data_IF_148749464243
#
_entry.id   IF_148749464243
#
_cell.length_a   1.000
_cell.length_b   1.000
_cell.length_c   1.000
_cell.angle_alpha   90.00
_cell.angle_beta   90.00
_cell.angle_gamma   90.00
#
_symmetry.space_group_name_H-M   'P 1'
#
loop_
_entity.id
_entity.type
_entity.pdbx_description
1 polymer ?
#
# COMPACT_ATOMS: atom_id res chain seq x y z
N UNK A 1 2.31 2.83 -0.79
CA UNK A 1 3.65 3.92 -1.15
C UNK A 1 4.25 3.60 0.59
N UNK A 2 5.66 3.21 0.80
CA UNK A 2 6.26 2.78 1.87
C UNK A 2 7.25 3.54 1.93
N UNK A 3 8.04 4.02 3.21
CA UNK A 3 9.18 4.07 3.37
C UNK A 3 10.40 2.72 3.35
N UNK A 4 9.95 1.86 4.31
CA UNK A 4 10.85 0.86 4.58
C UNK A 4 10.96 0.07 3.50
N UNK A 5 12.05 -0.50 2.56
CA UNK A 5 12.54 -1.20 1.90
C UNK A 5 12.77 -2.78 2.16
N UNK A 6 12.68 -3.18 3.45
CA UNK A 6 13.09 -4.30 4.23
C UNK A 6 12.10 -5.23 3.60
N UNK A 7 10.28 -4.77 3.66
CA UNK A 7 9.19 -5.13 3.32
C UNK A 7 8.77 -5.89 2.14
N UNK A 8 9.84 -4.86 1.28
CA UNK A 8 9.41 -5.65 -0.39
C UNK A 8 10.25 -6.80 -0.13
N UNK A 9 9.03 -8.06 -0.87
CA UNK A 9 9.49 -9.26 -1.62
C UNK A 9 10.12 -9.40 -3.11
N UNK A 10 9.72 -8.25 -3.81
CA UNK A 10 10.74 -7.84 -5.15
C UNK A 10 10.79 -6.46 -4.95
N UNK A 11 11.67 -6.62 -5.73
CA UNK A 11 12.51 -5.20 -5.87
C UNK A 11 13.01 -4.51 -7.03
N UNK A 12 12.32 -3.81 -7.96
CA UNK A 12 12.81 -3.26 -8.98
C UNK A 12 13.21 -1.77 -8.97
N UNK A 13 14.13 -1.42 -9.19
CA UNK A 13 15.17 -0.01 -9.53
C UNK A 13 14.61 0.36 -11.04
N UNK A 14 14.12 1.54 -10.93
CA UNK A 14 13.66 2.05 -12.26
C UNK A 14 14.55 2.79 -12.75
N UNK A 15 15.34 2.93 -13.85
CA UNK A 15 16.06 3.80 -14.44
C UNK A 15 16.00 5.38 -14.91
N UNK A 16 14.47 5.50 -14.36
CA UNK A 16 14.56 7.07 -14.52
C UNK A 16 14.06 7.65 -13.39
N UNK A 17 14.08 9.06 -12.70
CA UNK A 17 13.94 8.87 -11.33
C UNK A 17 12.39 10.03 -11.38
N UNK A 18 11.53 9.22 -11.58
CA UNK A 18 10.46 9.83 -11.56
C UNK A 18 9.85 10.40 -9.81
N UNK A 19 9.52 11.81 -9.95
CA UNK A 19 8.64 12.12 -8.85
C UNK A 19 7.17 12.05 -8.49
N UNK A 20 6.38 12.50 -7.42
CA UNK A 20 5.58 12.37 -7.05
C UNK A 20 5.28 13.38 -5.88
N UNK A 21 4.09 13.95 -6.39
CA UNK A 21 3.48 14.97 -5.38
C UNK A 21 3.06 14.75 -4.23
N UNK A 22 3.35 15.02 -3.10
CA UNK A 22 2.86 14.65 -1.96
C UNK A 22 1.84 15.78 -1.30
N UNK A 23 1.01 14.98 -0.27
CA UNK A 23 -0.22 16.21 0.27
C UNK A 23 0.31 17.25 0.97
N UNK A 24 1.76 18.26 0.99
CA UNK A 24 2.23 19.13 0.95
C UNK A 24 2.82 20.06 -0.21
N UNK A 25 2.53 19.39 -1.09
CA UNK A 25 2.83 19.73 -2.44
C UNK A 25 4.51 19.73 -2.96
N UNK A 26 5.34 18.91 -2.00
CA UNK A 26 6.21 18.94 -2.64
C UNK A 26 7.06 17.63 -3.62
N UNK A 27 8.05 17.68 -4.62
CA UNK A 27 7.95 17.00 -5.30
C UNK A 27 9.00 15.87 -4.58
N UNK A 28 8.56 14.34 -4.45
CA UNK A 28 9.27 13.89 -3.79
C UNK A 28 10.00 12.38 -4.79
N UNK A 29 11.17 11.88 -4.69
CA UNK A 29 11.90 10.68 -5.40
C UNK A 29 11.70 9.15 -5.04
N UNK A 30 10.76 8.86 -6.07
CA UNK A 30 10.62 6.93 -6.18
C UNK A 30 11.70 6.56 -6.17
N UNK A 31 11.92 5.99 -5.31
CA UNK A 31 13.58 4.76 -5.67
C UNK A 31 13.43 3.97 -6.40
N UNK A 32 11.85 3.18 -5.98
CA UNK A 32 11.63 1.56 -6.69
C UNK A 32 10.71 1.52 -6.63
N UNK A 33 10.27 0.18 -7.16
CA UNK A 33 8.59 -0.54 -7.12
C UNK A 33 8.93 -2.28 -7.07
N UNK A 34 7.65 -2.26 -5.97
CA UNK A 34 7.73 -4.10 -6.11
C UNK A 34 7.01 -4.39 -5.27
N UNK A 35 6.46 -6.02 -4.90
CA UNK A 35 5.57 -6.14 -4.06
C UNK A 35 5.60 -6.37 -2.93
N UNK A 36 4.90 -6.05 -1.69
CA UNK A 36 4.78 -6.83 0.14
C UNK A 36 3.69 -7.26 -0.10
N UNK A 37 4.16 -7.77 1.10
CA UNK A 37 3.19 -9.23 1.57
C UNK A 37 2.88 -8.74 2.97
N UNK A 38 1.38 -7.82 3.16
CA UNK A 38 1.00 -7.86 4.28
C UNK A 38 1.14 -8.44 5.86
N UNK A 39 0.41 -9.34 5.19
CA UNK A 39 -0.09 -10.77 5.55
C UNK A 39 -0.44 -12.05 4.75
N UNK A 40 -0.10 -13.08 5.52
CA UNK A 40 -0.12 -14.66 4.79
C UNK A 40 -0.26 -14.16 3.36
N UNK A 41 -1.81 -14.13 3.32
CA UNK A 41 -2.24 -13.90 2.10
C UNK A 41 -2.67 -12.51 1.12
N UNK A 42 -2.10 -11.36 1.71
CA UNK A 42 -2.31 -10.18 0.98
C UNK A 42 -1.33 -9.91 0.56
N UNK A 43 -0.93 -9.44 -0.92
CA UNK A 43 0.03 -9.30 -1.64
C UNK A 43 -0.33 -7.95 -2.41
N UNK A 44 0.66 -6.71 -2.15
CA UNK A 44 0.18 -5.77 -2.29
C UNK A 44 0.62 -5.51 -3.93
N UNK A 45 0.37 -5.04 -4.74
CA UNK A 45 1.24 -5.41 -6.39
C UNK A 45 1.45 -3.56 -6.28
N UNK A 46 2.78 -3.26 -7.48
CA UNK A 46 3.38 -2.18 -7.49
C UNK A 46 3.68 -1.06 -6.13
N UNK A 47 3.91 -1.25 -5.27
CA UNK A 47 4.24 -0.42 -4.34
C UNK A 47 5.49 0.33 -4.71
N UNK A 48 5.21 1.68 -4.80
CA UNK A 48 6.34 2.20 -4.31
C UNK A 48 7.30 2.85 -2.97
N UNK A 49 8.40 2.69 -3.66
CA UNK A 49 9.75 2.54 -2.56
C UNK A 49 9.64 4.45 -2.34
N UNK A 50 9.43 5.28 -1.50
CA UNK A 50 9.56 6.34 -1.03
C UNK A 50 9.93 7.10 0.33
N UNK A 51 11.54 6.64 0.70
CA UNK A 51 12.45 6.85 2.09
C UNK A 51 11.94 8.39 2.23
N UNK A 52 11.63 9.28 1.52
CA UNK A 52 11.17 10.78 2.17
C UNK A 52 9.67 10.80 2.86
N UNK A 53 8.52 9.79 2.70
CA UNK A 53 7.31 9.38 3.27
C UNK A 53 7.87 9.01 4.79
N UNK A 54 7.16 10.13 5.66
CA UNK A 54 7.16 9.27 6.60
C UNK A 54 6.17 8.03 7.52
N UNK A 55 5.06 8.68 6.70
CA UNK A 55 3.82 7.39 6.72
C UNK A 55 3.95 6.73 5.61
N UNK A 56 3.39 5.02 5.70
CA UNK A 56 3.23 4.36 4.31
C UNK A 56 1.57 5.04 4.10
N UNK A 57 1.39 4.96 2.80
CA UNK A 57 -0.21 5.22 1.97
C UNK A 57 -0.36 3.64 1.57
N UNK A 58 -1.48 3.40 1.84
CA UNK A 58 -2.42 2.84 0.38
C UNK A 58 -3.51 3.19 0.02
N UNK A 59 -3.88 2.98 -1.07
CA UNK A 59 -4.89 3.52 -1.86
C UNK A 59 -6.19 2.36 -1.83
N UNK A 60 -6.95 2.53 -0.98
CA UNK A 60 -8.14 2.02 -0.02
C UNK A 60 -8.87 1.50 -1.87
N UNK A 61 -9.08 2.62 -3.21
CA UNK A 61 -9.47 2.04 -4.26
C UNK A 61 -9.05 0.73 -5.12
N UNK A 62 -7.44 0.93 -5.22
CA UNK A 62 -6.39 -0.10 -5.49
C UNK A 62 -7.03 -1.16 -5.08
N UNK A 63 -6.48 -1.40 -3.91
CA UNK A 63 -6.68 -2.18 -2.73
C UNK A 63 -8.59 -3.18 -2.96
N UNK A 64 -9.17 -2.73 -3.10
CA UNK A 64 -10.67 -2.93 -3.49
C UNK A 64 -10.42 -4.17 -4.69
N UNK A 65 -10.25 -3.10 -5.46
CA UNK A 65 -9.68 -4.14 -7.37
C UNK A 65 -8.99 -4.88 -7.10
N UNK A 66 -8.07 -5.35 -6.53
CA UNK A 66 -6.90 -6.01 -6.29
C UNK A 66 -7.52 -7.55 -5.33
N UNK A 67 -8.03 -7.10 -4.58
CA UNK A 67 -8.50 -7.96 -3.55
C UNK A 67 -10.01 -7.99 -3.51
N UNK A 68 -10.46 -7.57 -4.95
CA UNK A 68 -12.04 -7.74 -4.41
C UNK A 68 -12.70 -7.49 -3.46
N UNK A 69 -12.28 -6.70 -2.48
CA UNK A 69 -12.99 -6.71 -1.29
C UNK A 69 -13.65 -5.15 -0.89
N UNK A 70 -14.21 -5.08 0.09
CA UNK A 70 -15.33 -4.11 1.01
C UNK A 70 -14.06 -3.33 2.13
N UNK A 71 -13.90 -2.03 2.37
CA UNK A 71 -13.59 -1.50 3.34
C UNK A 71 -14.46 -0.61 4.10
N UNK A 72 -14.45 -1.06 5.46
CA UNK A 72 -15.62 -0.48 6.44
C UNK A 72 -14.69 0.51 7.47
N UNK A 73 -14.93 2.14 7.66
CA UNK A 73 -14.17 2.59 8.40
C UNK A 73 -14.88 2.81 9.73
N UNK A 74 -14.47 2.39 10.65
CA UNK A 74 -15.13 2.70 12.15
C UNK A 74 -14.02 3.74 12.80
N UNK A 75 -14.31 4.51 13.77
CA UNK A 75 -13.89 5.62 14.72
C UNK A 75 -11.96 5.03 14.67
N UNK A 76 -11.99 3.80 15.29
CA UNK A 76 -10.60 3.46 15.71
C UNK A 76 -10.02 2.21 15.01
N UNK A 77 -10.49 2.23 14.05
CA UNK A 77 -10.05 0.61 13.70
C UNK A 77 -10.89 0.53 12.13
N UNK A 78 -10.25 -0.16 10.68
CA UNK A 78 -11.40 -0.52 9.57
C UNK A 78 -10.75 -1.88 9.28
N UNK A 79 -11.77 -2.45 8.33
CA UNK A 79 -11.91 -3.35 8.36
C UNK A 79 -12.00 -3.74 6.67
N UNK A 80 -11.18 -4.74 6.59
CA UNK A 80 -11.30 -5.59 5.02
C UNK A 80 -12.19 -6.66 4.86
N UNK A 81 -13.11 -6.25 4.05
CA UNK A 81 -14.33 -7.95 3.75
C UNK A 81 -13.95 -8.65 2.84
N UNK A 82 -13.75 -9.72 2.02
CA UNK A 82 -13.74 -10.43 0.86
C UNK A 82 -14.83 -10.39 0.61
N UNK A 83 -15.38 -9.46 -0.71
CA UNK A 83 -16.56 -9.58 -1.02
C UNK A 83 -16.93 -11.25 -1.87
N UNK A 84 -16.01 -12.23 -2.00
CA UNK A 84 -16.40 -13.67 -2.91
C UNK A 84 -17.05 -14.56 -1.65
N UNK A 85 -15.79 -14.09 -0.40
CA UNK A 85 -16.38 -15.50 1.15
C UNK A 85 -17.18 -14.50 1.88
N UNK A 86 -17.25 -13.29 1.81
CA UNK A 86 -17.75 -12.96 2.95
C UNK A 86 -17.34 -12.94 4.31
N UNK A 87 -15.79 -12.94 4.08
CA UNK A 87 -14.46 -13.41 5.54
C UNK A 87 -14.00 -12.36 5.49
N UNK A 88 -13.61 -12.19 6.82
CA UNK A 88 -12.88 -10.30 6.97
C UNK A 88 -11.41 -11.01 6.56
N UNK A 89 -10.85 -10.15 5.48
CA UNK A 89 -9.42 -10.37 5.87
C UNK A 89 -8.44 -9.45 6.17
N UNK A 90 -8.66 -8.43 6.53
CA UNK A 90 -7.88 -7.66 7.79
C UNK A 90 -8.62 -6.91 8.62
N UNK A 91 -8.30 -6.78 10.19
CA UNK A 91 -8.64 -5.72 10.77
C UNK A 91 -7.32 -4.93 10.81
N UNK A 92 -7.62 -3.51 10.85
CA UNK A 92 -6.82 -2.92 11.18
C UNK A 92 -7.13 -1.78 12.11
N UNK A 93 -6.22 -1.35 13.04
CA UNK A 93 -6.33 -0.59 14.07
C UNK A 93 -5.52 1.05 13.79
N UNK A 94 -5.93 2.50 14.00
CA UNK A 94 -5.08 3.32 13.91
C UNK A 94 -3.58 3.16 14.99
#
# INVERSE_FOLDING_TARGET
>A
MTHFRMIFKSYVKRNREPLITIANGQGVLIYSFGNIILESSIVLKDVLHVPQLANSLISVQKLKKDLNCSVTFFLTYCVFQDLAMVKTILTTKE
#
